data_IF_263186633329
#
_entry.id   IF_263186633329
#
_cell.length_a   1.000
_cell.length_b   1.000
_cell.length_c   1.000
_cell.angle_alpha   90.00
_cell.angle_beta   90.00
_cell.angle_gamma   90.00
#
_symmetry.space_group_name_H-M   'P 1'
#
loop_
_entity.id
_entity.type
_entity.pdbx_description
1 polymer ?
#
# COMPACT_ATOMS: atom_id res chain seq x y z
N UNK A 1 41.77 -15.55 -13.79
CA UNK A 1 41.95 -14.12 -14.18
C UNK A 1 40.50 -13.29 -13.97
N UNK A 2 39.79 -12.89 -13.01
CA UNK A 2 38.43 -12.52 -12.53
C UNK A 2 38.70 -10.94 -12.82
N UNK A 3 38.31 -10.04 -14.28
CA UNK A 3 38.19 -9.17 -14.86
C UNK A 3 37.13 -8.28 -13.80
N UNK A 4 37.54 -7.61 -12.97
CA UNK A 4 36.46 -6.50 -12.33
C UNK A 4 35.93 -5.95 -13.49
N UNK A 5 34.83 -6.11 -13.95
CA UNK A 5 33.94 -5.29 -14.56
C UNK A 5 33.76 -3.84 -13.66
N UNK A 6 34.45 -2.87 -14.21
CA UNK A 6 34.15 -1.61 -14.11
C UNK A 6 32.53 -0.83 -13.83
N UNK A 7 32.28 -0.24 -12.58
CA UNK A 7 30.66 -0.17 -12.67
C UNK A 7 30.11 0.49 -13.78
N UNK A 8 29.16 0.15 -14.36
CA UNK A 8 28.39 1.02 -15.53
C UNK A 8 28.10 2.60 -14.53
N UNK A 9 28.51 3.37 -15.49
CA UNK A 9 27.66 4.98 -15.03
C UNK A 9 26.54 5.10 -15.46
N UNK A 10 25.59 4.83 -15.08
CA UNK A 10 23.73 5.43 -15.28
C UNK A 10 23.96 7.19 -15.36
N UNK A 11 23.22 7.67 -16.64
CA UNK A 11 22.57 8.60 -16.45
C UNK A 11 21.24 8.93 -15.62
N UNK A 12 21.09 9.91 -15.13
CA UNK A 12 19.66 9.72 -14.52
C UNK A 12 18.44 9.69 -15.02
N UNK A 13 18.50 9.36 -16.27
CA UNK A 13 17.11 9.22 -16.66
C UNK A 13 16.83 7.35 -16.72
N UNK A 14 18.43 6.85 -16.79
CA UNK A 14 18.36 5.27 -16.89
C UNK A 14 18.05 4.89 -15.89
N UNK A 15 17.72 5.57 -14.47
CA UNK A 15 17.70 4.86 -13.03
C UNK A 15 16.42 4.25 -13.31
N UNK A 16 16.08 3.52 -12.28
CA UNK A 16 14.56 3.20 -12.10
C UNK A 16 13.56 4.75 -11.27
N UNK A 17 12.59 4.88 -11.93
CA UNK A 17 11.74 5.84 -11.08
C UNK A 17 11.28 5.40 -9.60
N UNK A 18 11.30 6.47 -8.43
CA UNK A 18 11.34 6.28 -7.58
C UNK A 18 9.88 5.36 -6.94
N UNK A 19 8.82 5.28 -7.78
CA UNK A 19 7.57 4.82 -7.54
C UNK A 19 7.79 3.21 -7.51
N UNK A 20 8.66 2.69 -8.95
CA UNK A 20 9.50 1.60 -9.46
C UNK A 20 10.14 1.00 -8.11
N UNK A 21 11.06 1.74 -7.43
CA UNK A 21 12.18 1.31 -6.60
C UNK A 21 11.28 0.99 -5.15
N UNK A 22 10.07 1.87 -4.83
CA UNK A 22 8.48 1.11 -3.82
C UNK A 22 8.16 0.30 -3.94
N UNK A 23 7.64 0.28 -5.17
CA UNK A 23 6.52 -1.33 -5.42
C UNK A 23 7.78 -2.72 -5.57
N UNK A 24 9.11 -2.53 -6.27
CA UNK A 24 9.97 -3.47 -5.80
C UNK A 24 10.31 -3.78 -4.84
N UNK A 25 10.50 -2.88 -3.34
CA UNK A 25 10.93 -2.96 -2.17
C UNK A 25 9.62 -3.53 -1.41
N UNK A 26 8.21 -3.26 -1.63
CA UNK A 26 7.42 -3.84 -1.26
C UNK A 26 6.95 -5.30 -2.07
N UNK A 27 6.99 -5.69 -3.04
CA UNK A 27 7.25 -7.04 -3.79
C UNK A 27 5.46 -6.60 -4.36
N UNK A 28 5.06 -5.71 -4.89
CA UNK A 28 3.77 -5.32 -5.71
C UNK A 28 3.90 -5.19 -7.18
N UNK A 29 5.54 -5.50 -7.88
CA UNK A 29 5.40 -5.41 -8.86
C UNK A 29 5.25 -6.57 -9.68
N UNK A 30 4.77 -7.19 -10.70
CA UNK A 30 4.23 -7.95 -11.62
C UNK A 30 5.38 -8.03 -12.40
N UNK A 31 5.30 -9.99 -12.16
CA UNK A 31 6.52 -10.75 -12.27
C UNK A 31 7.80 -10.02 -13.57
N UNK A 32 7.00 -9.76 -14.81
CA UNK A 32 7.96 -9.08 -15.89
C UNK A 32 8.20 -7.65 -15.39
N UNK A 33 7.99 -6.95 -15.00
CA UNK A 33 8.54 -5.63 -14.15
C UNK A 33 9.79 -6.10 -13.18
N UNK A 34 9.03 -7.06 -11.75
CA UNK A 34 9.96 -7.49 -11.15
C UNK A 34 11.57 -8.13 -11.72
N UNK A 35 11.39 -8.84 -12.76
CA UNK A 35 12.94 -9.52 -13.17
C UNK A 35 13.42 -8.18 -13.75
N UNK A 36 12.91 -7.21 -14.55
CA UNK A 36 13.63 -6.12 -15.24
C UNK A 36 14.47 -5.12 -14.12
N UNK A 37 13.67 -4.97 -13.11
CA UNK A 37 13.83 -4.11 -12.05
C UNK A 37 15.11 -5.25 -11.26
N UNK A 38 15.15 -5.97 -10.85
CA UNK A 38 15.95 -7.03 -10.33
C UNK A 38 17.35 -7.30 -10.82
N UNK A 39 17.44 -7.33 -12.13
CA UNK A 39 18.52 -7.40 -13.35
C UNK A 39 19.01 -5.79 -12.90
N UNK A 40 18.47 -4.98 -13.07
CA UNK A 40 18.68 -3.26 -13.45
C UNK A 40 19.59 -3.25 -11.62
N UNK A 41 19.24 -3.49 -10.73
CA UNK A 41 19.25 -3.04 -9.08
C UNK A 41 20.62 -4.42 -9.23
N UNK A 42 20.98 -5.51 -9.58
CA UNK A 42 22.10 -6.17 -9.83
C UNK A 42 23.31 -5.47 -10.26
N UNK A 43 22.97 -4.67 -11.18
CA UNK A 43 24.07 -3.94 -12.33
C UNK A 43 23.99 -2.38 -11.64
N UNK A 44 23.11 -2.12 -11.02
CA UNK A 44 23.36 -0.29 -10.18
C UNK A 44 23.19 -0.45 -8.86
N UNK A 45 24.34 0.19 -8.74
CA UNK A 45 24.48 0.11 -7.44
C UNK A 45 24.01 1.76 -6.53
N UNK A 46 23.42 2.89 -7.16
CA UNK A 46 22.42 3.63 -6.67
C UNK A 46 21.40 3.25 -6.41
N UNK A 47 20.82 2.38 -7.45
CA UNK A 47 19.45 1.55 -7.54
C UNK A 47 19.49 0.85 -6.47
N UNK A 48 20.38 0.27 -6.16
CA UNK A 48 20.25 -0.95 -5.12
C UNK A 48 20.41 -0.32 -3.72
N UNK A 49 20.98 1.03 -3.48
CA UNK A 49 21.35 1.62 -2.12
C UNK A 49 19.78 2.25 -1.94
N UNK A 50 19.17 2.96 -3.40
CA UNK A 50 17.42 3.52 -2.81
C UNK A 50 16.30 2.08 -2.56
N UNK A 51 16.82 1.17 -3.05
CA UNK A 51 15.86 -0.19 -2.69
C UNK A 51 16.00 -0.48 -1.42
N UNK A 52 17.58 -0.19 -0.44
CA UNK A 52 17.88 -0.88 0.57
C UNK A 52 16.99 0.67 1.42
N UNK A 53 17.28 1.75 1.30
CA UNK A 53 16.74 2.83 2.03
C UNK A 53 14.75 2.87 2.31
N UNK A 54 14.65 2.05 1.05
CA UNK A 54 13.18 2.02 1.20
C UNK A 54 12.48 1.14 2.00
N UNK A 55 13.15 -0.05 2.13
CA UNK A 55 13.48 -1.35 3.28
C UNK A 55 13.47 -0.76 4.38
N UNK A 56 14.72 0.02 4.65
CA UNK A 56 14.47 0.34 6.20
C UNK A 56 13.47 1.34 6.96
N UNK A 57 13.24 2.31 5.65
CA UNK A 57 12.09 2.71 6.20
C UNK A 57 10.86 1.85 6.86
N UNK A 58 10.31 1.14 5.24
CA UNK A 58 10.08 0.03 5.89
C UNK A 58 9.43 -0.92 7.20
N UNK A 59 10.69 -1.12 6.98
CA UNK A 59 10.99 -2.27 9.22
C UNK A 59 10.64 -1.02 9.93
N UNK A 60 11.23 0.38 9.93
CA UNK A 60 11.27 1.04 11.15
C UNK A 60 9.95 1.46 11.13
N UNK A 61 9.08 1.37 10.49
CA UNK A 61 7.34 1.57 10.32
C UNK A 61 6.81 0.48 10.79
N UNK A 62 7.19 -0.64 10.37
CA UNK A 62 7.05 -1.99 11.38
C UNK A 62 6.86 -1.80 12.70
N UNK A 63 8.29 -1.91 13.27
CA UNK A 63 8.77 -1.67 14.29
C UNK A 63 8.13 -0.30 15.24
N UNK A 64 7.48 0.59 14.57
CA UNK A 64 6.87 1.45 15.27
C UNK A 64 6.08 1.15 16.40
N UNK A 65 5.59 0.30 16.55
CA UNK A 65 4.58 -0.47 17.29
C UNK A 65 3.26 -0.79 17.00
N UNK A 66 2.77 -1.46 17.99
CA UNK A 66 1.27 -2.15 17.30
C UNK A 66 0.27 -0.98 17.56
N UNK A 67 -0.47 -1.22 16.32
CA UNK A 67 -1.60 -0.10 16.30
C UNK A 67 -2.68 -1.11 16.96
N UNK A 68 -3.04 -0.47 17.88
CA UNK A 68 -4.22 -1.14 18.59
C UNK A 68 -5.69 -0.73 17.43
N UNK A 69 -6.67 -1.57 17.68
CA UNK A 69 -7.95 -1.15 17.34
C UNK A 69 -8.56 -0.31 17.97
N UNK A 70 -9.48 0.60 18.09
CA UNK A 70 -10.06 1.77 18.75
C UNK A 70 -11.46 0.55 19.51
N UNK A 71 -11.74 0.28 20.67
CA UNK A 71 -12.99 -0.44 20.90
C UNK A 71 -14.05 -0.28 20.32
N UNK A 72 -14.39 0.78 20.06
CA UNK A 72 -15.56 0.85 19.55
C UNK A 72 -15.88 1.02 17.95
N UNK A 73 -14.70 0.97 17.42
CA UNK A 73 -14.21 0.16 15.76
C UNK A 73 -14.89 -1.52 16.44
N UNK A 74 -13.90 -1.78 16.94
CA UNK A 74 -14.01 -3.32 17.29
C UNK A 74 -15.44 -3.71 17.06
N UNK A 75 -16.37 -2.95 18.57
CA UNK A 75 -17.49 -3.35 18.55
C UNK A 75 -18.74 -3.19 17.50
N UNK A 76 -18.25 -2.51 16.64
CA UNK A 76 -19.05 -2.16 15.21
C UNK A 76 -18.96 -3.32 14.10
N UNK A 77 -17.13 -3.85 14.16
CA UNK A 77 -16.85 -4.34 13.56
C UNK A 77 -17.12 -6.15 13.24
N UNK A 78 -17.37 -6.65 15.14
CA UNK A 78 -17.93 -7.55 16.03
C UNK A 78 -19.74 -7.57 15.41
N UNK A 79 -20.35 -6.39 14.83
CA UNK A 79 -22.10 -6.59 14.02
C UNK A 79 -22.14 -6.93 12.75
N UNK A 80 -20.80 -7.43 11.99
CA UNK A 80 -20.92 -7.46 10.80
C UNK A 80 -22.11 -9.10 10.10
N UNK A 81 -21.74 -9.49 11.02
CA UNK A 81 -22.41 -11.00 10.86
C UNK A 81 -23.95 -10.67 10.88
N UNK A 82 -24.66 -9.74 11.48
CA UNK A 82 -25.73 -9.68 11.69
C UNK A 82 -26.74 -8.89 10.65
N UNK A 83 -25.56 -7.98 9.57
CA UNK A 83 -26.04 -8.01 8.02
C UNK A 83 -26.69 -8.82 7.05
N UNK A 84 -27.41 -9.49 7.95
CA UNK A 84 -28.10 -10.13 6.94
C UNK A 84 -28.78 -9.39 5.30
N UNK A 85 -28.03 -9.96 4.44
CA UNK A 85 -28.32 -9.34 3.00
C UNK A 85 -29.80 -9.11 3.17
N UNK A 86 -30.46 -7.90 2.85
CA UNK A 86 -32.28 -7.71 2.58
C UNK A 86 -32.54 -9.21 1.76
N UNK A 87 -33.16 -9.54 1.94
CA UNK A 87 -34.30 -10.51 1.45
C UNK A 87 -34.14 -9.86 -0.10
N UNK A 88 -34.30 -10.09 -1.05
CA UNK A 88 -34.35 -8.86 -2.35
C UNK A 88 -35.47 -9.25 -2.45
N UNK A 89 -36.47 -8.16 -1.57
CA UNK A 89 -38.16 -7.99 -2.07
C UNK A 89 -37.42 -7.13 -3.92
N UNK A 90 -37.99 -7.32 -5.09
CA UNK A 90 -37.92 -6.73 -6.51
C UNK A 90 -38.40 -5.66 -6.08
N UNK A 91 -38.09 -3.96 -5.69
CA UNK A 91 -38.86 -2.84 -6.07
C UNK A 91 -37.89 -1.91 -5.49
N UNK A 92 -36.89 -1.98 -4.36
CA UNK A 92 -36.57 -0.93 -3.30
C UNK A 92 -34.99 -0.61 -3.66
N UNK A 93 -34.02 -1.36 -4.69
CA UNK A 93 -32.47 -1.46 -4.84
C UNK A 93 -31.79 0.34 -4.24
N UNK A 94 -32.24 0.89 -5.19
CA UNK A 94 -31.85 2.63 -5.93
C UNK A 94 -32.00 3.22 -4.47
N UNK A 95 -32.94 3.06 -3.22
CA UNK A 95 -33.12 4.17 -2.15
C UNK A 95 -31.75 3.70 -1.12
N UNK A 96 -31.25 2.03 -0.79
CA UNK A 96 -30.91 1.58 0.17
C UNK A 96 -29.15 1.91 -0.45
N UNK A 97 -28.73 1.99 -1.01
CA UNK A 97 -27.23 2.07 -1.78
C UNK A 97 -27.03 3.08 -1.11
N UNK A 98 -27.90 4.42 -1.65
CA UNK A 98 -27.85 5.92 -1.33
C UNK A 98 -27.63 6.15 0.33
N UNK A 99 -28.64 5.40 1.12
CA UNK A 99 -29.09 5.72 2.26
C UNK A 99 -27.55 4.84 3.10
N UNK A 100 -26.96 3.87 2.53
CA UNK A 100 -25.78 3.42 2.98
C UNK A 100 -24.43 3.98 2.90
N UNK A 101 -24.40 4.60 1.73
CA UNK A 101 -23.10 5.39 1.66
C UNK A 101 -23.54 7.11 2.65
N UNK A 102 -24.35 7.01 2.81
CA UNK A 102 -24.73 8.75 3.16
C UNK A 102 -24.52 8.09 5.05
N UNK A 103 -24.16 6.88 5.78
CA UNK A 103 -23.95 6.59 6.87
C UNK A 103 -22.58 6.81 7.08
N UNK A 104 -21.90 5.93 5.78
CA UNK A 104 -20.41 5.75 5.83
C UNK A 104 -19.65 7.30 5.73
N UNK A 105 -19.77 8.18 5.17
CA UNK A 105 -19.43 9.33 4.89
C UNK A 105 -19.58 10.67 6.06
N UNK A 106 -20.76 10.06 6.81
CA UNK A 106 -20.88 11.38 7.97
C UNK A 106 -20.05 10.65 9.11
N UNK A 107 -19.37 9.53 9.04
CA UNK A 107 -18.62 9.19 10.16
C UNK A 107 -17.13 9.48 9.68
N UNK A 108 -16.23 9.36 8.88
CA UNK A 108 -14.95 9.73 8.30
C UNK A 108 -15.02 11.16 8.54
N UNK A 109 -15.99 12.15 7.93
CA UNK A 109 -16.08 13.37 8.30
C UNK A 109 -15.99 13.96 9.71
N UNK A 110 -16.34 13.10 10.68
CA UNK A 110 -15.86 13.52 12.37
C UNK A 110 -14.74 13.21 12.37
N UNK A 111 -13.83 12.35 12.11
CA UNK A 111 -12.39 11.59 12.13
C UNK A 111 -11.76 13.01 11.63
N UNK A 112 -11.50 13.65 10.52
CA UNK A 112 -10.89 14.74 10.76
C UNK A 112 -10.92 15.79 11.15
N UNK A 113 -12.16 16.31 11.75
CA UNK A 113 -12.25 17.52 12.58
C UNK A 113 -11.22 17.67 13.85
N UNK A 114 -11.05 16.27 14.53
CA UNK A 114 -10.61 16.06 15.80
C UNK A 114 -8.81 15.86 15.92
N UNK A 115 -8.26 16.39 14.83
CA UNK A 115 -6.87 16.30 14.36
C UNK A 115 -6.56 17.54 13.78
N UNK A 116 -6.94 18.61 13.80
CA UNK A 116 -6.78 20.11 13.79
C UNK A 116 -6.50 20.86 15.60
#
# INVERSE_FOLDING_TARGET
MAQAQEPRRFSSTEHLASEAVAAFADGELRMAAYLRAARHIAECPECAAEVDAQQQARTALKDSGEMSMPGSLLGLLSQIPMCEPPACAPGEAKNDAERRRRVIVTSVASLRRRRR
#
